data_IF_879180309067
#
_entry.id   IF_879180309067
#
_cell.length_a   1.000
_cell.length_b   1.000
_cell.length_c   1.000
_cell.angle_alpha   90.00
_cell.angle_beta   90.00
_cell.angle_gamma   90.00
#
_symmetry.space_group_name_H-M   'P 1'
#
loop_
_entity.id
_entity.type
_entity.pdbx_description
1 polymer ?
#
# COMPACT_ATOMS: atom_id res chain seq x y z
N UNK A 1 18.65 96.64 -53.31
CA UNK A 1 18.39 96.05 -51.73
C UNK A 1 17.33 95.02 -51.85
N UNK A 2 16.09 94.77 -52.76
CA UNK A 2 15.52 93.54 -53.05
C UNK A 2 15.49 92.55 -53.23
N UNK A 3 16.75 92.41 -54.57
CA UNK A 3 17.49 91.35 -54.52
C UNK A 3 18.14 90.00 -53.56
N UNK A 4 18.85 91.06 -52.87
CA UNK A 4 19.14 90.20 -51.33
C UNK A 4 18.17 89.70 -50.47
N UNK A 5 17.56 89.89 -50.57
CA UNK A 5 16.14 89.48 -49.46
C UNK A 5 15.06 88.35 -50.17
N UNK A 6 15.11 88.37 -51.34
CA UNK A 6 14.71 87.14 -52.36
C UNK A 6 15.76 85.95 -52.34
N UNK A 7 16.81 86.08 -52.16
CA UNK A 7 17.54 84.98 -52.11
C UNK A 7 18.07 84.30 -50.79
N UNK A 8 18.03 84.97 -49.53
CA UNK A 8 17.53 84.82 -48.40
C UNK A 8 16.32 83.88 -48.06
N UNK A 9 14.93 84.19 -48.52
CA UNK A 9 14.28 84.15 -48.25
C UNK A 9 13.74 82.38 -48.54
N UNK A 10 14.74 82.16 -50.26
CA UNK A 10 14.63 80.80 -50.85
C UNK A 10 15.33 79.96 -50.23
N UNK A 11 16.87 80.24 -49.70
CA UNK A 11 17.62 79.85 -48.82
C UNK A 11 16.67 79.09 -47.54
N UNK A 12 15.96 79.59 -46.92
CA UNK A 12 15.10 79.44 -45.24
C UNK A 12 14.20 78.05 -45.99
N UNK A 13 13.77 78.86 -46.93
CA UNK A 13 12.19 78.16 -47.25
C UNK A 13 12.92 76.13 -47.68
N UNK A 14 13.89 76.49 -48.50
CA UNK A 14 14.40 75.11 -49.15
C UNK A 14 15.08 74.41 -47.76
N UNK A 15 15.48 75.29 -46.86
CA UNK A 15 16.08 74.44 -45.55
C UNK A 15 15.26 74.03 -44.70
N UNK A 16 14.12 74.88 -44.41
CA UNK A 16 13.12 74.13 -43.64
C UNK A 16 12.77 73.16 -44.37
N UNK A 17 12.27 72.58 -45.52
CA UNK A 17 11.67 71.82 -46.78
C UNK A 17 12.50 70.84 -46.19
N UNK A 18 13.65 70.37 -46.38
CA UNK A 18 14.90 69.81 -45.96
C UNK A 18 14.70 69.19 -44.65
N UNK A 19 14.36 70.10 -43.48
CA UNK A 19 13.91 69.76 -42.41
C UNK A 19 13.08 69.04 -42.13
N UNK A 20 11.89 69.40 -42.80
CA UNK A 20 10.74 68.35 -42.49
C UNK A 20 10.40 67.51 -43.60
N UNK A 21 11.30 66.98 -44.47
CA UNK A 21 11.26 65.85 -45.37
C UNK A 21 12.21 65.06 -44.65
N UNK A 22 13.53 65.65 -43.74
CA UNK A 22 14.17 64.59 -42.50
C UNK A 22 13.52 64.15 -41.56
N UNK A 23 12.89 64.88 -41.44
CA UNK A 23 11.83 64.45 -40.10
C UNK A 23 10.67 63.52 -40.15
N UNK A 24 10.51 63.45 -41.48
CA UNK A 24 9.31 62.86 -41.98
C UNK A 24 9.90 61.45 -42.36
N UNK A 25 10.85 61.74 -43.26
CA UNK A 25 11.51 60.21 -43.16
C UNK A 25 12.31 59.55 -41.67
N UNK A 26 12.21 60.27 -41.15
CA UNK A 26 12.98 59.57 -39.65
C UNK A 26 12.15 59.16 -38.98
N UNK A 27 10.65 59.50 -39.19
CA UNK A 27 8.98 58.89 -38.50
C UNK A 27 8.97 57.96 -39.12
N UNK A 28 9.06 57.33 -40.81
CA UNK A 28 9.05 56.33 -41.71
C UNK A 28 9.58 55.05 -41.29
N UNK A 29 10.93 55.88 -41.06
CA UNK A 29 12.04 54.24 -40.31
C UNK A 29 11.99 53.97 -39.28
N UNK A 30 11.41 54.69 -38.09
CA UNK A 30 11.01 54.10 -36.67
C UNK A 30 9.56 54.06 -37.01
N UNK A 31 9.49 52.91 -37.88
CA UNK A 31 7.82 52.29 -37.28
C UNK A 31 9.02 51.13 -36.42
N UNK A 32 8.01 50.90 -35.07
CA UNK A 32 8.10 50.12 -34.25
C UNK A 32 7.54 48.60 -34.78
N UNK A 33 8.84 47.59 -34.91
CA UNK A 33 8.54 46.68 -35.48
C UNK A 33 7.91 45.83 -34.24
N UNK A 34 6.34 45.96 -34.08
CA UNK A 34 5.48 45.94 -33.10
C UNK A 34 5.77 44.15 -33.37
N UNK A 35 6.84 43.04 -33.17
CA UNK A 35 7.09 42.00 -33.06
C UNK A 35 5.26 41.24 -32.15
N UNK A 36 4.51 40.71 -33.07
CA UNK A 36 2.91 40.42 -32.21
C UNK A 36 3.55 38.57 -31.96
N UNK A 37 4.43 39.02 -30.82
CA UNK A 37 4.18 37.26 -30.19
C UNK A 37 2.71 36.84 -30.63
N UNK A 38 2.91 35.53 -31.72
CA UNK A 38 1.41 34.87 -31.66
C UNK A 38 1.68 33.78 -30.10
N UNK A 39 1.31 33.70 -29.34
CA UNK A 39 1.21 32.74 -28.79
C UNK A 39 0.06 31.70 -28.82
N UNK A 40 0.31 29.93 -29.16
CA UNK A 40 -0.72 29.74 -28.94
C UNK A 40 -0.57 28.83 -27.80
N UNK A 41 -1.43 28.27 -27.16
CA UNK A 41 -1.54 27.27 -25.68
C UNK A 41 -2.52 26.31 -26.34
N UNK A 42 -1.90 24.84 -25.71
CA UNK A 42 -2.28 23.57 -25.70
C UNK A 42 -2.38 23.02 -24.95
N UNK A 43 -3.08 22.32 -24.47
CA UNK A 43 -2.78 21.30 -23.57
C UNK A 43 -3.07 19.82 -23.67
N UNK A 44 -1.47 19.32 -23.05
CA UNK A 44 -1.32 17.98 -23.29
C UNK A 44 -1.96 17.28 -21.67
N UNK A 45 -2.56 16.37 -22.31
CA UNK A 45 -3.47 15.48 -21.01
C UNK A 45 -2.82 13.68 -21.27
N UNK A 46 -2.38 13.38 -20.29
CA UNK A 46 -1.75 11.33 -20.24
C UNK A 46 -2.64 11.50 -18.95
N UNK A 47 -3.66 9.95 -18.84
CA UNK A 47 -4.35 9.48 -18.10
C UNK A 47 -3.02 8.36 -17.20
N UNK A 48 -2.96 8.18 -16.43
CA UNK A 48 -2.20 7.19 -15.61
C UNK A 48 -3.08 6.20 -14.71
N UNK A 49 -3.44 5.02 -15.13
CA UNK A 49 -4.57 3.99 -13.98
C UNK A 49 -3.77 3.48 -12.90
N UNK A 50 -4.69 3.41 -11.57
CA UNK A 50 -4.50 2.82 -10.51
C UNK A 50 -3.98 1.02 -11.02
N UNK A 51 -2.87 0.58 -10.13
CA UNK A 51 -2.66 -0.86 -10.60
C UNK A 51 -1.89 -1.21 -9.05
N UNK A 52 -1.80 -2.59 -8.71
CA UNK A 52 -1.58 -3.09 -7.51
C UNK A 52 -0.90 -4.41 -8.29
N UNK A 53 0.21 -5.05 -6.82
CA UNK A 53 0.75 -6.53 -7.67
C UNK A 53 1.44 -6.96 -6.41
N UNK A 54 1.38 -8.35 -6.34
CA UNK A 54 2.79 -8.34 -5.39
C UNK A 54 3.88 -8.48 -6.28
N UNK A 55 4.84 -7.81 -5.32
CA UNK A 55 6.46 -8.27 -5.49
C UNK A 55 6.99 -9.26 -5.01
N UNK A 56 6.31 -8.93 -3.95
CA UNK A 56 6.82 -11.45 -3.26
C UNK A 56 5.58 -12.00 -3.17
N UNK A 57 4.92 -12.89 -3.44
CA UNK A 57 3.95 -13.46 -3.50
C UNK A 57 4.55 -14.69 -2.30
N UNK A 58 3.16 -14.56 -1.41
CA UNK A 58 3.16 -15.82 -0.09
C UNK A 58 3.94 -16.63 -0.76
N UNK A 59 4.94 -17.58 0.19
CA UNK A 59 5.26 -18.72 -0.49
C UNK A 59 4.78 -20.07 1.06
N UNK A 60 4.82 -21.59 0.56
CA UNK A 60 4.58 -22.57 1.38
C UNK A 60 5.11 -22.34 2.39
N UNK A 61 4.49 -22.65 3.41
CA UNK A 61 5.13 -22.75 5.01
C UNK A 61 5.40 -24.27 5.27
N UNK A 62 6.28 -24.53 5.79
CA UNK A 62 6.84 -25.69 6.63
C UNK A 62 6.60 -25.74 7.71
N UNK A 63 5.53 -25.46 9.04
CA UNK A 63 6.16 -25.15 10.54
C UNK A 63 6.75 -26.16 11.08
N UNK A 64 7.20 -25.74 12.12
CA UNK A 64 8.77 -26.15 12.81
C UNK A 64 8.30 -25.95 14.24
N UNK A 65 9.07 -26.65 15.20
CA UNK A 65 9.10 -27.77 15.04
C UNK A 65 7.87 -29.03 15.13
N UNK A 66 7.83 -30.13 14.58
CA UNK A 66 7.00 -31.28 14.46
C UNK A 66 6.39 -31.57 16.07
N UNK A 67 5.15 -31.63 16.32
CA UNK A 67 4.21 -32.18 17.38
C UNK A 67 3.60 -33.42 17.38
N UNK A 68 4.13 -33.75 18.66
CA UNK A 68 3.27 -34.85 18.99
C UNK A 68 2.56 -35.10 19.58
N UNK A 69 1.50 -35.39 19.07
CA UNK A 69 0.02 -36.00 19.06
C UNK A 69 -0.80 -35.98 20.76
N UNK A 70 -0.01 -36.55 21.24
CA UNK A 70 -0.31 -37.19 23.03
C UNK A 70 0.48 -36.44 23.83
N UNK A 71 1.86 -36.46 23.34
CA UNK A 71 2.45 -34.97 24.44
C UNK A 71 2.38 -33.55 24.37
N UNK A 72 2.12 -33.05 23.71
CA UNK A 72 1.29 -32.12 22.54
C UNK A 72 2.81 -31.34 22.25
N UNK A 73 3.25 -29.56 22.00
CA UNK A 73 3.73 -28.67 21.74
C UNK A 73 3.23 -27.75 20.75
N UNK A 74 4.35 -26.68 20.59
CA UNK A 74 3.95 -25.66 19.74
C UNK A 74 5.08 -25.52 18.35
N UNK A 75 4.14 -25.51 17.37
CA UNK A 75 4.82 -25.35 16.14
C UNK A 75 4.30 -24.39 15.39
N UNK A 76 5.21 -23.07 14.89
CA UNK A 76 5.09 -21.72 14.03
C UNK A 76 5.73 -22.21 12.97
N UNK A 77 4.93 -21.10 12.51
CA UNK A 77 5.56 -20.49 10.32
C UNK A 77 5.07 -19.43 10.31
N UNK A 78 6.06 -18.72 8.90
CA UNK A 78 5.43 -17.24 8.59
C UNK A 78 5.62 -17.50 7.19
N UNK A 79 5.04 -16.62 6.72
CA UNK A 79 5.24 -16.15 4.83
C UNK A 79 5.32 -14.61 5.33
N UNK A 80 6.24 -14.15 4.11
CA UNK A 80 6.73 -12.46 3.27
C UNK A 80 5.56 -12.60 2.36
N UNK A 81 4.68 -11.04 2.58
CA UNK A 81 4.14 -10.78 1.00
C UNK A 81 5.03 -8.82 0.94
N UNK A 82 5.16 -8.94 -0.43
CA UNK A 82 5.18 -7.32 -0.54
C UNK A 82 4.18 -7.20 -1.66
N UNK A 83 3.49 -5.66 -1.66
CA UNK A 83 2.30 -5.39 -2.44
C UNK A 83 2.81 -4.09 -2.71
N UNK A 84 2.99 -3.46 -4.06
CA UNK A 84 3.07 -2.30 -4.40
C UNK A 84 1.79 -2.09 -5.07
N UNK A 85 1.64 -0.18 -5.13
CA UNK A 85 0.60 0.34 -5.77
C UNK A 85 0.57 1.48 -6.10
N UNK A 86 0.56 2.03 -6.81
CA UNK A 86 0.15 3.60 -7.25
C UNK A 86 -0.60 4.12 -6.85
N UNK A 87 -1.53 3.44 -6.58
CA UNK A 87 -3.14 4.00 -6.19
C UNK A 87 -2.55 5.23 -5.12
N UNK A 88 -3.12 6.05 -4.98
CA UNK A 88 -3.45 7.36 -3.90
C UNK A 88 -3.64 7.13 -3.01
N UNK A 89 -4.76 6.60 -2.87
CA UNK A 89 -6.06 5.84 -1.98
C UNK A 89 -5.08 4.87 -1.44
N UNK A 90 -4.49 3.87 -1.56
CA UNK A 90 -3.46 2.71 -1.02
C UNK A 90 -3.93 1.66 -1.73
N UNK A 91 -4.58 0.53 -0.59
CA UNK A 91 -5.10 -0.63 -0.71
C UNK A 91 -5.14 -1.80 0.22
N UNK A 92 -6.21 -2.13 0.25
CA UNK A 92 -6.98 -3.30 1.31
C UNK A 92 -6.35 -4.82 1.20
N UNK A 93 -5.95 -5.47 2.04
CA UNK A 93 -5.51 -6.92 1.56
C UNK A 93 -6.50 -7.47 2.76
N UNK A 94 -6.67 -8.85 2.52
CA UNK A 94 -7.44 -10.20 3.37
C UNK A 94 -7.08 -11.41 3.03
N UNK A 95 -7.13 -11.99 4.56
CA UNK A 95 -6.75 -13.79 4.25
C UNK A 95 -8.11 -14.24 4.55
N UNK A 96 -7.89 -15.59 3.95
CA UNK A 96 -9.49 -16.94 3.66
C UNK A 96 -8.61 -18.03 3.82
N UNK A 97 -9.06 -18.75 4.51
CA UNK A 97 -9.12 -20.24 4.47
C UNK A 97 -10.20 -20.88 3.65
N UNK A 98 -9.70 -22.07 2.71
CA UNK A 98 -10.28 -22.53 2.22
C UNK A 98 -11.23 -24.30 2.55
N UNK A 99 -11.22 -23.69 3.96
CA UNK A 99 -11.96 -24.45 4.70
C UNK A 99 -12.18 -24.32 6.34
N UNK A 100 -13.25 -24.52 6.93
CA UNK A 100 -13.45 -25.02 8.74
C UNK A 100 -13.21 -25.88 8.76
N UNK A 101 -12.53 -26.51 9.91
CA UNK A 101 -11.67 -25.76 10.33
C UNK A 101 -10.29 -25.52 9.54
N UNK A 102 -9.48 -24.39 9.44
CA UNK A 102 -8.71 -24.47 8.32
C UNK A 102 -7.43 -25.54 7.78
N UNK A 103 -6.96 -26.11 9.07
CA UNK A 103 -6.15 -27.50 8.93
C UNK A 103 -6.81 -28.70 9.50
N UNK A 104 -6.71 -29.16 7.74
CA UNK A 104 -7.18 -30.60 7.74
C UNK A 104 -6.04 -31.82 7.92
N UNK A 105 -6.04 -32.58 8.00
CA UNK A 105 -5.65 -33.69 8.03
C UNK A 105 -5.55 -34.95 6.74
N UNK A 106 -4.47 -35.20 6.36
CA UNK A 106 -5.05 -35.88 5.41
C UNK A 106 -5.11 -37.30 5.75
N UNK A 107 -5.72 -38.12 4.77
CA UNK A 107 -6.28 -39.34 4.79
C UNK A 107 -6.71 -39.94 6.48
N UNK A 108 -7.61 -39.41 6.90
CA UNK A 108 -8.79 -39.74 7.72
C UNK A 108 -8.02 -38.92 8.94
N UNK A 109 -6.78 -38.15 9.11
CA UNK A 109 -6.51 -37.53 10.08
C UNK A 109 -6.86 -36.19 10.63
N UNK A 110 -8.46 -36.42 10.72
CA UNK A 110 -9.23 -35.12 10.85
C UNK A 110 -9.14 -33.40 11.09
N UNK A 111 -9.46 -32.65 11.94
CA UNK A 111 -8.55 -31.64 11.71
C UNK A 111 -8.13 -31.12 12.92
N UNK A 112 -7.84 -29.90 12.97
CA UNK A 112 -6.91 -29.32 13.90
C UNK A 112 -7.79 -28.26 14.18
N UNK A 113 -8.93 -27.32 15.77
CA UNK A 113 -9.65 -26.83 15.46
C UNK A 113 -8.85 -25.13 14.88
N UNK A 114 -9.76 -24.45 14.13
CA UNK A 114 -9.18 -23.21 15.00
C UNK A 114 -9.13 -22.15 15.70
N UNK A 115 -8.33 -21.67 15.96
CA UNK A 115 -8.00 -20.97 17.24
C UNK A 115 -9.48 -20.18 17.89
N UNK A 116 -9.48 -19.82 18.99
CA UNK A 116 -10.92 -19.48 19.64
C UNK A 116 -10.18 -18.78 20.87
N UNK A 117 -10.40 -16.80 20.02
CA UNK A 117 -10.60 -15.93 20.62
C UNK A 117 -11.08 -15.95 22.07
N UNK A 118 -10.72 -15.40 22.86
CA UNK A 118 -11.39 -15.14 24.45
C UNK A 118 -12.37 -13.93 23.95
N UNK A 119 -12.24 -13.35 23.10
CA UNK A 119 -13.39 -12.39 22.58
C UNK A 119 -13.53 -13.17 21.01
N UNK A 120 -14.27 -13.45 20.66
CA UNK A 120 -15.10 -14.05 19.15
C UNK A 120 -14.46 -13.22 17.54
N UNK A 121 -14.53 -11.23 18.06
CA UNK A 121 -14.01 -10.67 17.14
C UNK A 121 -13.20 -9.70 17.22
N UNK A 122 -12.22 -10.09 18.62
CA UNK A 122 -10.56 -9.94 19.12
C UNK A 122 -9.70 -10.34 19.01
N UNK A 123 -8.51 -10.52 17.99
CA UNK A 123 -7.56 -10.88 18.79
C UNK A 123 -7.37 -11.32 19.59
N UNK A 124 -6.77 -12.37 20.32
CA UNK A 124 -5.66 -12.63 21.85
C UNK A 124 -4.10 -12.27 21.64
N UNK A 125 -3.72 -11.38 22.77
CA UNK A 125 -2.51 -10.68 22.77
C UNK A 125 -1.67 -11.87 22.87
N UNK A 126 -1.84 -12.62 22.98
CA UNK A 126 -1.31 -14.02 23.63
C UNK A 126 -1.77 -15.49 22.87
N UNK A 127 -1.47 -15.92 22.05
CA UNK A 127 -1.86 -17.58 22.10
C UNK A 127 -1.61 -18.82 22.75
N UNK A 128 -2.83 -18.67 23.46
CA UNK A 128 -3.62 -19.07 24.52
C UNK A 128 -4.54 -20.84 24.34
N UNK A 129 -4.24 -21.43 24.60
CA UNK A 129 -5.10 -22.74 23.92
C UNK A 129 -5.36 -23.73 25.38
N UNK A 130 -6.54 -24.04 25.32
CA UNK A 130 -7.09 -24.86 26.36
C UNK A 130 -6.37 -25.93 26.93
N UNK A 131 -6.49 -26.82 27.96
CA UNK A 131 -5.98 -28.14 28.06
C UNK A 131 -7.05 -28.83 27.40
N UNK A 132 -6.04 -30.13 27.18
CA UNK A 132 -6.44 -31.40 26.42
C UNK A 132 -7.25 -30.72 25.01
N UNK A 133 -6.46 -30.08 24.53
CA UNK A 133 -7.38 -29.50 23.44
C UNK A 133 -5.94 -28.78 22.08
N UNK A 134 -6.59 -28.91 20.78
CA UNK A 134 -5.41 -28.50 19.78
C UNK A 134 -6.00 -27.17 19.09
N UNK A 135 -5.00 -25.89 18.73
CA UNK A 135 -5.84 -25.10 18.05
C UNK A 135 -5.18 -24.66 17.25
N UNK A 136 -4.42 -23.65 16.02
CA UNK A 136 -4.37 -23.53 14.93
C UNK A 136 -4.99 -22.30 14.49
N UNK A 137 -4.13 -20.85 14.76
CA UNK A 137 -4.30 -19.49 14.16
C UNK A 137 -3.04 -18.88 13.78
N UNK A 138 -3.15 -17.46 13.73
CA UNK A 138 -2.37 -16.76 12.41
C UNK A 138 -2.46 -14.97 13.92
N UNK A 139 -1.45 -14.56 13.33
CA UNK A 139 -1.29 -13.37 13.37
C UNK A 139 -0.70 -12.45 12.38
N UNK A 140 -0.66 -11.16 12.13
CA UNK A 140 -0.08 -10.24 11.09
C UNK A 140 0.90 -9.13 11.81
N UNK A 141 1.68 -8.71 10.78
CA UNK A 141 2.79 -7.91 11.25
C UNK A 141 3.19 -7.38 9.74
N UNK A 142 3.52 -5.46 9.86
CA UNK A 142 3.53 -4.82 8.76
C UNK A 142 4.46 -4.27 9.24
N UNK A 143 5.24 -3.49 7.96
CA UNK A 143 6.37 -3.20 8.26
C UNK A 143 6.36 -1.32 7.87
N UNK A 144 5.51 -0.93 8.13
CA UNK A 144 4.56 0.15 8.65
C UNK A 144 2.97 0.01 9.52
N UNK A 145 3.49 0.19 10.64
CA UNK A 145 2.16 -0.36 11.79
C UNK A 145 1.14 0.16 10.73
N UNK A 146 0.85 1.47 11.23
CA UNK A 146 -0.13 2.28 10.54
C UNK A 146 -1.10 1.79 9.35
N UNK A 147 -0.68 0.91 8.99
CA UNK A 147 -0.83 0.15 7.49
C UNK A 147 -1.76 -1.42 8.03
N UNK A 148 -1.71 -1.90 9.31
CA UNK A 148 -2.00 -2.76 9.62
C UNK A 148 -4.02 -1.87 9.74
N UNK A 149 -4.63 -3.40 9.79
CA UNK A 149 -6.13 -3.58 10.08
C UNK A 149 -5.99 -3.23 11.92
N UNK A 150 -7.12 -2.75 12.07
CA UNK A 150 -7.43 -2.01 13.80
C UNK A 150 -7.01 -3.43 14.99
N UNK A 151 -7.44 -4.45 14.32
CA UNK A 151 -7.65 -5.89 14.91
C UNK A 151 -6.14 -6.13 15.34
N UNK A 152 -5.39 -5.78 14.52
CA UNK A 152 -3.82 -6.71 14.91
C UNK A 152 -3.07 -5.51 15.35
N UNK A 153 -3.75 -4.34 15.60
CA UNK A 153 -2.77 -3.18 16.42
C UNK A 153 -2.84 -3.75 17.94
N UNK A 154 -2.17 -3.26 18.63
CA UNK A 154 -2.01 -2.94 20.21
C UNK A 154 -1.97 -2.30 21.01
N UNK A 155 -2.06 -2.20 22.66
CA UNK A 155 -1.28 -1.34 23.15
C UNK A 155 -0.30 -2.14 24.09
N UNK A 156 0.24 -2.88 23.67
CA UNK A 156 1.27 -3.93 24.27
C UNK A 156 0.87 -5.03 25.24
N UNK A 157 -0.25 -4.92 25.32
CA UNK A 157 -0.98 -6.11 26.34
C UNK A 157 -2.44 -6.31 25.59
N UNK A 158 -3.55 -5.54 24.85
CA UNK A 158 -4.88 -6.16 24.71
C UNK A 158 -4.82 -5.62 22.79
N UNK A 159 -4.99 -6.40 21.77
CA UNK A 159 -5.43 -6.64 20.74
C UNK A 159 -6.80 -5.40 20.11
N UNK A 160 -6.82 -5.40 19.19
CA UNK A 160 -8.19 -4.31 18.58
C UNK A 160 -8.04 -2.51 18.94
N UNK A 161 -6.87 -2.50 19.89
CA UNK A 161 -6.96 -1.04 20.73
C UNK A 161 -5.21 -0.37 20.34
N UNK A 162 -4.70 0.32 20.60
CA UNK A 162 -4.10 1.30 20.34
C UNK A 162 -2.79 1.26 18.71
N UNK A 163 -2.12 1.65 18.98
CA UNK A 163 -1.31 2.09 17.45
C UNK A 163 0.23 1.47 17.37
N UNK A 164 0.37 0.64 18.47
CA UNK A 164 1.61 -0.42 18.40
C UNK A 164 1.13 -2.12 17.81
N UNK A 165 2.16 -2.37 16.68
CA UNK A 165 2.70 -3.65 16.35
C UNK A 165 3.67 -4.29 17.10
N UNK A 166 3.69 -5.36 17.62
CA UNK A 166 4.46 -6.05 18.59
C UNK A 166 5.45 -6.86 17.63
N UNK A 167 4.68 -7.04 16.68
CA UNK A 167 5.05 -8.11 15.40
C UNK A 167 5.56 -9.08 15.70
N UNK A 168 5.97 -9.58 16.82
CA UNK A 168 6.37 -10.89 16.73
C UNK A 168 5.14 -11.77 17.13
N UNK A 169 6.14 -13.30 16.87
CA UNK A 169 5.14 -14.77 17.24
C UNK A 169 4.38 -14.40 18.80
N UNK A 170 3.92 -13.07 19.23
CA UNK A 170 3.51 -13.50 20.85
C UNK A 170 2.61 -12.65 20.58
N UNK A 171 1.93 -11.76 19.43
CA UNK A 171 0.93 -10.92 19.95
C UNK A 171 -0.52 -11.23 18.53
N UNK A 172 -1.29 -11.14 18.90
CA UNK A 172 -2.80 -10.56 17.85
C UNK A 172 -3.15 -11.62 17.38
N UNK A 173 -3.26 -13.16 18.08
CA UNK A 173 -3.84 -13.95 17.20
C UNK A 173 -5.11 -14.44 17.14
N UNK A 174 -5.66 -14.90 15.89
CA UNK A 174 -6.82 -14.75 15.62
C UNK A 174 -7.21 -16.24 14.71
N UNK A 175 -8.30 -16.26 14.68
CA UNK A 175 -9.18 -17.55 14.02
C UNK A 175 -8.52 -17.56 12.28
N UNK A 176 -8.03 -18.27 11.25
CA UNK A 176 -8.14 -18.40 10.17
C UNK A 176 -9.83 -18.93 9.64
N UNK A 177 -10.63 -18.07 8.79
CA UNK A 177 -11.85 -18.45 8.80
C UNK A 177 -12.17 -18.66 7.11
N UNK A 178 -12.69 -18.99 7.14
CA UNK A 178 -13.38 -19.19 5.66
C UNK A 178 -14.65 -17.79 4.96
N UNK A 179 -14.57 -16.77 6.06
CA UNK A 179 -14.80 -15.41 5.89
C UNK A 179 -13.50 -14.49 5.68
N UNK A 180 -13.38 -13.83 4.92
CA UNK A 180 -12.07 -12.87 4.60
C UNK A 180 -12.39 -11.67 5.93
N UNK A 181 -10.97 -11.95 6.55
CA UNK A 181 -10.67 -11.27 7.39
C UNK A 181 -9.58 -10.24 6.85
N UNK A 182 -10.04 -8.72 6.86
CA UNK A 182 -9.11 -7.67 6.33
C UNK A 182 -7.76 -7.76 7.51
N UNK A 183 -6.08 -7.73 6.75
CA UNK A 183 -5.04 -7.83 7.29
C UNK A 183 -4.53 -6.19 7.53
N UNK A 184 -4.73 -5.67 6.08
CA UNK A 184 -4.23 -4.40 5.98
C UNK A 184 -5.19 -3.37 5.31
N UNK A 185 -4.93 -2.26 5.72
CA UNK A 185 -5.70 -1.19 5.19
C UNK A 185 -5.12 0.01 5.20
N UNK A 186 -4.28 0.15 4.12
CA UNK A 186 -3.07 1.30 3.45
C UNK A 186 -3.99 2.18 2.72
N UNK A 187 -3.60 3.26 3.55
CA UNK A 187 -4.17 4.80 3.06
C UNK A 187 -3.91 5.30 1.93
N UNK A 188 -2.48 4.79 1.39
CA UNK A 188 -1.82 5.57 0.60
C UNK A 188 -0.68 5.08 -0.37
N UNK A 189 -0.04 5.20 -1.62
CA UNK A 189 0.62 4.60 -2.68
C UNK A 189 1.74 4.10 -1.56
N UNK A 190 2.24 2.61 -2.16
CA UNK A 190 3.65 2.25 -1.71
C UNK A 190 4.66 3.36 -2.17
N UNK A 191 6.00 3.01 -1.86
CA UNK A 191 7.01 3.41 -2.03
C UNK A 191 7.81 2.03 -3.41
N UNK A 192 8.16 2.26 -4.07
CA UNK A 192 8.92 1.25 -5.46
C UNK A 192 9.22 -0.08 -4.83
N UNK A 193 9.79 -0.38 -3.44
CA UNK A 193 10.36 -1.39 -3.00
C UNK A 193 9.06 -2.08 -2.62
N UNK A 194 7.74 -1.26 -2.08
CA UNK A 194 6.21 -2.10 -1.72
C UNK A 194 6.57 -1.95 -0.41
N UNK A 195 5.10 -2.62 0.23
CA UNK A 195 4.64 -2.28 1.58
C UNK A 195 4.76 -4.05 2.19
N UNK A 196 6.07 -4.27 3.05
CA UNK A 196 5.84 -5.51 3.64
C UNK A 196 4.92 -5.79 4.82
N UNK A 197 4.35 -7.49 4.49
CA UNK A 197 3.61 -7.79 5.52
C UNK A 197 3.87 -9.14 5.76
N UNK A 198 4.19 -9.46 7.04
CA UNK A 198 4.60 -11.14 7.53
C UNK A 198 3.30 -11.76 8.03
N UNK A 199 3.08 -12.78 7.97
CA UNK A 199 1.43 -13.51 8.21
C UNK A 199 2.35 -14.67 9.28
N UNK A 200 2.22 -14.80 10.47
CA UNK A 200 2.62 -15.88 11.64
C UNK A 200 1.40 -16.60 11.82
N UNK A 201 1.62 -18.05 11.66
CA UNK A 201 1.19 -19.20 11.71
C UNK A 201 2.38 -19.73 13.28
N UNK A 202 0.68 -20.56 14.05
CA UNK A 202 0.74 -21.26 15.21
C UNK A 202 0.14 -22.50 15.28
N UNK A 203 0.11 -23.18 15.38
CA UNK A 203 -0.60 -24.56 16.21
C UNK A 203 -0.07 -25.10 17.42
N UNK A 204 -0.46 -24.88 18.32
CA UNK A 204 -0.05 -25.63 19.84
C UNK A 204 -1.17 -26.86 19.89
N UNK A 205 -0.99 -27.55 20.64
CA UNK A 205 -1.53 -29.02 21.04
C UNK A 205 -0.88 -28.92 23.08
N UNK A 206 -2.04 -29.13 23.43
CA UNK A 206 -1.93 -29.50 24.30
C UNK A 206 -1.61 -30.88 24.89
N UNK A 207 -1.16 -31.19 26.39
CA UNK A 207 -1.20 -32.93 26.60
C UNK A 207 -2.83 -33.11 26.61
N UNK A 208 -2.13 -34.32 26.26
CA UNK A 208 -3.79 -35.75 26.33
C UNK A 208 -4.83 -34.88 25.67
N UNK A 209 -4.77 -34.66 24.12
CA UNK A 209 -6.18 -34.01 23.87
C UNK A 209 -7.12 -34.51 23.50
N UNK A 210 -8.15 -34.02 23.73
CA UNK A 210 -9.65 -34.90 23.59
C UNK A 210 -10.53 -34.05 22.49
N UNK A 211 -10.76 -34.84 21.70
CA UNK A 211 -10.23 -35.95 20.87
C UNK A 211 -8.94 -35.79 20.74
N UNK A 212 -8.65 -37.00 20.80
CA UNK A 212 -6.98 -37.02 20.16
C UNK A 212 -6.65 -36.78 19.24
N UNK A 213 -5.33 -35.93 18.43
CA UNK A 213 -5.15 -35.04 17.42
C UNK A 213 -4.89 -36.89 16.77
N UNK A 214 -4.95 -37.08 15.26
CA UNK A 214 -4.26 -38.06 15.20
C UNK A 214 -3.00 -38.14 13.59
N UNK A 215 -2.15 -38.83 14.09
CA UNK A 215 -1.02 -38.91 13.20
C UNK A 215 -1.54 -38.48 11.66
N UNK A 216 -0.71 -37.34 11.51
CA UNK A 216 -1.27 -36.86 10.28
C UNK A 216 -0.03 -36.06 9.73
N UNK A 217 -0.63 -36.05 8.18
CA UNK A 217 0.03 -33.92 7.73
C UNK A 217 -0.89 -33.71 7.97
N UNK A 218 -1.16 -32.26 8.74
CA UNK A 218 -2.30 -31.31 8.27
C UNK A 218 -1.91 -30.28 7.95
N UNK A 219 -2.47 -29.72 7.06
CA UNK A 219 -2.53 -28.01 5.71
C UNK A 219 -3.28 -27.24 5.77
N UNK A 220 -3.42 -26.47 5.91
CA UNK A 220 -3.85 -25.14 5.48
C UNK A 220 -3.83 -24.88 3.99
N UNK A 221 -5.00 -24.51 3.27
CA UNK A 221 -5.00 -23.46 2.46
C UNK A 221 -5.79 -22.18 2.74
N UNK A 222 -4.24 -21.71 2.51
CA UNK A 222 -4.85 -19.95 2.25
C UNK A 222 -4.53 -19.04 1.13
N UNK A 223 -5.92 -17.77 1.39
CA UNK A 223 -5.92 -17.09 -0.15
C UNK A 223 -5.30 -15.73 0.18
N UNK A 224 -4.90 -15.03 -0.01
CA UNK A 224 -4.52 -13.74 0.31
C UNK A 224 -4.97 -12.39 -1.09
N UNK A 225 -5.68 -11.78 -0.35
CA UNK A 225 -6.31 -11.19 -1.88
C UNK A 225 -5.77 -9.64 -1.58
N UNK A 226 -5.21 -8.59 -2.12
CA UNK A 226 -4.99 -6.95 -2.23
C UNK A 226 -6.10 -6.59 -3.08
N UNK A 227 -6.19 -5.51 -3.10
CA UNK A 227 -7.57 -5.05 -3.69
C UNK A 227 -6.91 -3.54 -3.57
N UNK A 228 -6.50 -2.61 -4.67
CA UNK A 228 -6.36 -1.00 -4.76
C UNK A 228 -8.33 -0.54 -4.01
N UNK A 229 -8.10 0.28 -3.42
CA UNK A 229 -9.22 1.08 -2.48
C UNK A 229 -9.86 2.53 -3.50
#
# INVERSE_FOLDING_TARGET
MIVLKTLQFTKLTATALIITLALAMSFLVVEPILSLAIEDQFTITQSVTAEISFLTAATDITMSPTIAGLTGGTSNGQTQVIVNTNNAAGYTMTIVASSSPAMQGNTGGGSIPNYTPASASIPDYTFAVGANTGEFGYSVSASTTSDLAQKFLDNTTTCNTGSADTGTLTSCWYALSTTATSTINRTTATAASGATTTIFFRVQITANPAPAIPQATYTATTTLTATAT
#
